data_IF_503931814050
#
_entry.id   IF_503931814050
#
_cell.length_a   1.000
_cell.length_b   1.000
_cell.length_c   1.000
_cell.angle_alpha   90.00
_cell.angle_beta   90.00
_cell.angle_gamma   90.00
#
_symmetry.space_group_name_H-M   'P 1'
#
loop_
_entity.id
_entity.type
_entity.pdbx_description
1 polymer ?
#
# COMPACT_ATOMS: atom_id res chain seq x y z
N UNK A 1 -2.29 33.08 28.74
CA UNK A 1 -1.20 32.89 28.04
C UNK A 1 -1.76 32.90 26.70
N UNK A 2 -1.12 33.45 25.74
CA UNK A 2 -1.54 33.86 24.66
C UNK A 2 -0.72 33.19 23.40
N UNK A 3 -0.83 32.06 22.86
CA UNK A 3 -0.06 31.66 22.27
C UNK A 3 1.10 31.76 21.12
N UNK A 4 2.12 32.10 21.18
CA UNK A 4 3.13 33.14 20.06
C UNK A 4 3.54 31.57 19.12
N UNK A 5 3.22 31.84 17.64
CA UNK A 5 3.50 31.09 16.08
C UNK A 5 1.81 30.98 16.07
N UNK A 6 2.43 30.20 14.50
CA UNK A 6 1.55 29.81 13.55
C UNK A 6 1.14 28.33 14.02
N UNK A 7 -0.43 28.42 14.38
CA UNK A 7 -1.13 26.90 14.44
C UNK A 7 -0.79 25.88 13.60
N UNK A 8 -0.10 26.14 12.51
CA UNK A 8 -0.71 25.34 11.19
C UNK A 8 0.74 25.10 10.54
N UNK A 9 1.67 24.55 10.74
CA UNK A 9 2.62 23.64 9.97
C UNK A 9 2.21 23.05 8.63
N UNK A 10 3.55 23.74 7.69
CA UNK A 10 3.70 22.77 6.34
C UNK A 10 4.25 21.42 6.57
N UNK A 11 3.04 20.59 6.77
CA UNK A 11 3.34 18.93 6.59
C UNK A 11 4.19 18.67 5.17
N UNK A 12 5.51 18.08 4.76
CA UNK A 12 6.00 17.51 3.32
C UNK A 12 5.14 16.42 3.41
N UNK A 13 4.52 16.72 1.59
CA UNK A 13 3.71 15.59 1.21
C UNK A 13 4.36 14.13 1.15
N UNK A 14 5.09 13.40 1.35
CA UNK A 14 5.56 12.42 2.17
C UNK A 14 4.96 11.65 2.78
N UNK A 15 3.98 12.45 4.14
CA UNK A 15 3.03 11.95 5.02
C UNK A 15 2.09 11.20 4.23
N UNK A 16 1.32 12.28 3.23
CA UNK A 16 -0.05 11.47 2.32
C UNK A 16 0.79 10.76 1.59
N UNK A 17 1.77 10.53 1.13
CA UNK A 17 2.52 9.40 0.20
C UNK A 17 2.29 7.68 1.09
N UNK A 18 3.02 7.95 2.24
CA UNK A 18 2.71 6.69 2.88
C UNK A 18 1.92 6.44 3.51
N UNK A 19 0.59 7.39 3.79
CA UNK A 19 -0.73 6.94 4.17
C UNK A 19 -1.44 6.57 3.10
N UNK A 20 -1.57 6.98 1.74
CA UNK A 20 -1.47 6.38 0.46
C UNK A 20 -1.32 4.94 0.29
N UNK A 21 0.28 4.87 0.27
CA UNK A 21 0.27 3.46 0.33
C UNK A 21 0.07 2.05 1.47
N UNK A 22 0.32 2.78 2.46
CA UNK A 22 -0.65 1.75 3.53
C UNK A 22 -2.16 1.67 3.16
N UNK A 23 -3.15 2.45 2.56
CA UNK A 23 -4.35 2.10 2.23
C UNK A 23 -4.28 1.08 1.05
N UNK A 24 -3.49 1.65 0.19
CA UNK A 24 -2.94 0.49 -0.98
C UNK A 24 -2.93 -0.93 -0.58
N UNK A 25 -2.21 -1.14 0.26
CA UNK A 25 -1.71 -2.43 0.76
C UNK A 25 -2.36 -2.81 1.91
N UNK A 26 -3.53 -2.46 2.87
CA UNK A 26 -4.61 -2.75 3.27
C UNK A 26 -5.91 -3.59 2.87
N UNK A 27 -5.99 -2.85 1.42
CA UNK A 27 -6.93 -2.96 0.69
C UNK A 27 -6.33 -4.37 -0.35
N UNK A 28 -5.02 -4.73 -0.64
CA UNK A 28 -4.91 -6.09 -1.51
C UNK A 28 -5.10 -7.25 0.00
N UNK A 29 -4.80 -6.56 1.21
CA UNK A 29 -4.94 -8.02 2.50
C UNK A 29 -6.11 -8.08 1.77
N UNK A 30 -6.96 -6.83 2.47
CA UNK A 30 -8.63 -7.84 2.46
C UNK A 30 -9.29 -8.17 1.14
N UNK A 31 -8.32 -8.20 -0.12
CA UNK A 31 -8.22 -9.18 -1.56
C UNK A 31 -8.14 -10.09 -1.02
N UNK A 32 -6.91 -10.68 -0.71
CA UNK A 32 -6.54 -11.95 0.31
C UNK A 32 -7.16 -12.75 0.70
N UNK A 33 -8.09 -12.09 1.77
CA UNK A 33 -9.12 -12.69 2.47
C UNK A 33 -9.54 -13.71 1.90
N UNK A 34 -10.65 -13.20 1.32
CA UNK A 34 -11.54 -13.84 0.03
C UNK A 34 -11.35 -15.40 -0.49
N UNK A 35 -9.83 -14.62 -0.83
CA UNK A 35 -9.03 -15.79 -2.00
C UNK A 35 -8.56 -17.20 -1.17
N UNK A 36 -7.68 -16.79 0.09
CA UNK A 36 -7.70 -18.07 1.00
C UNK A 36 -8.65 -18.67 1.61
N UNK A 37 -9.58 -17.81 1.53
CA UNK A 37 -10.96 -18.66 2.20
C UNK A 37 -11.72 -20.19 1.15
N UNK A 38 -11.46 -19.76 -0.10
CA UNK A 38 -12.18 -20.23 -1.32
C UNK A 38 -10.83 -20.84 -2.07
N UNK A 39 -9.96 -20.74 -1.26
CA UNK A 39 -8.43 -21.78 -2.29
C UNK A 39 -8.67 -22.85 -2.40
N UNK A 40 -9.30 -23.69 -1.25
CA UNK A 40 -9.60 -25.40 -1.99
C UNK A 40 -10.67 -25.40 -2.84
N UNK A 41 -11.08 -24.58 -3.18
CA UNK A 41 -12.17 -24.87 -4.39
C UNK A 41 -12.03 -24.36 -5.65
N UNK A 42 -10.41 -23.71 -5.39
CA UNK A 42 -10.28 -22.38 -6.68
C UNK A 42 -9.01 -23.45 -7.32
N UNK A 43 -8.92 -23.88 -6.23
CA UNK A 43 -7.28 -25.09 -6.92
C UNK A 43 -5.95 -24.32 -8.00
N UNK A 44 -5.20 -25.23 -9.10
CA UNK A 44 -4.41 -24.34 -9.85
C UNK A 44 -5.15 -23.02 -10.27
N UNK A 45 -6.16 -22.97 -10.61
CA UNK A 45 -7.13 -21.75 -11.39
C UNK A 45 -6.48 -20.54 -10.20
N UNK A 46 -6.91 -20.81 -8.96
CA UNK A 46 -6.86 -19.68 -8.50
C UNK A 46 -5.79 -19.32 -7.58
N UNK A 47 -4.44 -20.10 -7.66
CA UNK A 47 -2.98 -20.01 -7.32
C UNK A 47 -2.56 -19.35 -8.45
N UNK A 48 -2.86 -19.29 -9.93
CA UNK A 48 -2.27 -18.71 -11.25
C UNK A 48 -2.69 -17.15 -10.64
N UNK A 49 -4.24 -16.84 -10.58
CA UNK A 49 -5.03 -15.15 -10.34
C UNK A 49 -4.10 -14.95 -9.56
N UNK A 50 -3.84 -15.49 -8.14
CA UNK A 50 -3.60 -14.84 -7.00
C UNK A 50 -2.04 -14.93 -7.34
N UNK A 51 -0.92 -15.55 -8.00
CA UNK A 51 0.35 -14.92 -8.37
C UNK A 51 0.73 -13.82 -9.70
N UNK A 52 -0.84 -13.54 -9.96
CA UNK A 52 -0.62 -12.38 -10.98
C UNK A 52 -0.88 -11.43 -10.12
N UNK A 53 -1.93 -11.26 -9.52
CA UNK A 53 -2.06 -10.05 -8.81
C UNK A 53 -1.13 -9.79 -7.53
N UNK A 54 -0.24 -10.68 -7.23
CA UNK A 54 0.96 -10.18 -6.01
C UNK A 54 2.00 -9.77 -6.89
N UNK A 55 2.26 -10.22 -8.34
CA UNK A 55 3.21 -9.28 -9.44
C UNK A 55 2.53 -8.15 -10.06
N UNK A 56 1.82 -7.99 -10.08
CA UNK A 56 1.29 -6.27 -10.33
C UNK A 56 1.93 -5.11 -8.92
N UNK A 57 0.93 -6.14 -7.66
CA UNK A 57 1.54 -4.86 -6.65
C UNK A 57 2.75 -4.88 -6.71
N UNK A 58 3.73 -6.15 -6.67
CA UNK A 58 5.15 -6.04 -6.45
C UNK A 58 5.70 -4.66 -7.81
N UNK A 59 5.25 -4.71 -8.43
CA UNK A 59 6.11 -4.06 -9.45
C UNK A 59 5.01 -2.57 -9.24
N UNK A 60 4.57 -2.19 -8.70
CA UNK A 60 3.92 -1.15 -8.08
C UNK A 60 4.34 -0.77 -7.01
N UNK A 61 4.83 -1.68 -5.99
CA UNK A 61 5.19 -1.02 -4.89
C UNK A 61 6.83 -0.55 -5.26
N UNK A 62 7.65 -1.32 -6.32
CA UNK A 62 8.81 -1.26 -6.69
C UNK A 62 8.88 -0.20 -7.80
N UNK A 63 8.14 0.44 -8.55
CA UNK A 63 7.94 1.52 -8.86
C UNK A 63 8.21 3.01 -7.74
N UNK A 64 6.89 2.50 -6.68
CA UNK A 64 6.89 4.12 -5.85
C UNK A 64 8.45 3.87 -4.82
N UNK A 65 9.13 2.65 -4.79
CA UNK A 65 10.41 2.86 -4.00
C UNK A 65 11.21 3.16 -4.54
N UNK A 66 11.90 2.92 -6.16
CA UNK A 66 12.32 3.71 -7.13
C UNK A 66 12.15 4.91 -7.34
N UNK A 67 10.79 5.77 -7.15
CA UNK A 67 10.44 7.16 -7.17
C UNK A 67 11.37 7.85 -5.51
N UNK A 68 11.90 7.22 -4.82
CA UNK A 68 12.52 7.86 -3.53
C UNK A 68 11.27 8.65 -2.93
N UNK A 69 10.22 7.77 -3.08
CA UNK A 69 8.66 7.83 -2.25
C UNK A 69 9.10 7.55 -0.34
N UNK A 70 10.20 6.86 -0.28
CA UNK A 70 10.67 6.18 1.41
C UNK A 70 11.36 6.73 1.94
N UNK A 71 12.24 7.37 1.17
CA UNK A 71 14.07 7.98 1.30
C UNK A 71 13.78 9.18 2.38
N UNK A 72 14.65 8.60 3.52
CA UNK A 72 14.63 9.78 4.20
C UNK A 72 15.87 10.40 4.67
N UNK A 73 15.90 11.50 4.24
CA UNK A 73 16.97 12.80 4.43
C UNK A 73 15.85 13.84 5.50
#
# INVERSE_FOLDING_TARGET
MTPYGQAMRRMPVRFYLIATLFILFDIEVVFLYPWAIVFRQLAWFGLIEMMVFLLILIVGYVYVWKKGALEWD
#
